data_IF_872842159477
#
_entry.id   IF_872842159477
#
_cell.length_a   1.000
_cell.length_b   1.000
_cell.length_c   1.000
_cell.angle_alpha   90.00
_cell.angle_beta   90.00
_cell.angle_gamma   90.00
#
_symmetry.space_group_name_H-M   'P 1'
#
loop_
_entity.id
_entity.type
_entity.pdbx_description
1 polymer ?
#
# COMPACT_ATOMS: atom_id res chain seq x y z
N UNK A 1 21.22 -21.33 -15.70
CA UNK A 1 20.31 -20.76 -16.65
C UNK A 1 21.16 -18.76 -16.58
N UNK A 2 21.59 -18.71 -17.75
CA UNK A 2 22.28 -17.07 -17.70
C UNK A 2 21.06 -16.33 -17.66
N UNK A 3 21.35 -15.39 -16.18
CA UNK A 3 20.72 -14.02 -16.44
C UNK A 3 21.24 -13.57 -16.81
N UNK A 4 20.73 -12.35 -17.82
CA UNK A 4 21.99 -10.70 -18.03
C UNK A 4 20.53 -9.95 -17.93
N UNK A 5 21.41 -8.38 -17.11
CA UNK A 5 20.56 -7.59 -16.84
C UNK A 5 20.34 -6.30 -18.29
N UNK A 6 19.53 -6.35 -18.77
CA UNK A 6 18.48 -6.12 -19.95
C UNK A 6 18.95 -4.42 -19.65
N UNK A 7 18.31 -3.73 -18.66
CA UNK A 7 18.53 -2.21 -18.35
C UNK A 7 18.38 -2.12 -17.05
N UNK A 8 19.18 -0.79 -16.31
CA UNK A 8 18.83 -0.40 -14.82
C UNK A 8 18.42 1.12 -15.17
N UNK A 9 17.58 1.62 -14.08
CA UNK A 9 17.25 2.81 -13.56
C UNK A 9 17.41 3.04 -12.24
N UNK A 10 17.38 4.58 -11.74
CA UNK A 10 17.37 5.00 -10.38
C UNK A 10 16.00 5.64 -10.76
N UNK A 11 15.38 5.43 -9.50
CA UNK A 11 14.38 6.41 -9.36
C UNK A 11 14.11 7.09 -8.06
N UNK A 12 14.33 8.85 -8.66
CA UNK A 12 14.49 9.74 -8.03
C UNK A 12 15.84 9.97 -6.50
N UNK A 13 15.62 10.08 -5.52
CA UNK A 13 16.08 10.19 -4.34
C UNK A 13 16.04 8.34 -3.37
N UNK A 14 15.24 7.47 -4.43
CA UNK A 14 15.23 6.06 -3.22
C UNK A 14 14.46 6.37 -2.13
N UNK A 15 15.02 5.39 -0.96
CA UNK A 15 14.32 5.59 0.11
C UNK A 15 14.54 6.66 1.37
N UNK A 16 15.80 7.06 1.21
CA UNK A 16 16.73 7.72 2.04
C UNK A 16 17.09 6.76 3.15
N UNK A 17 17.00 7.66 4.29
CA UNK A 17 17.07 6.75 5.42
C UNK A 17 15.82 6.13 6.07
N UNK A 18 14.77 5.75 5.43
CA UNK A 18 13.37 5.39 5.75
C UNK A 18 13.50 3.88 5.80
N UNK A 19 12.25 2.87 6.61
CA UNK A 19 11.94 1.66 6.88
C UNK A 19 10.66 1.85 6.10
N UNK A 20 11.11 1.52 4.90
CA UNK A 20 9.24 1.81 4.12
C UNK A 20 9.79 0.39 3.03
N UNK A 21 9.19 -0.18 2.46
CA UNK A 21 9.33 -1.22 1.23
C UNK A 21 8.31 -0.89 0.16
N UNK A 22 9.08 0.03 -0.67
CA UNK A 22 7.99 0.29 -2.42
C UNK A 22 8.72 -0.70 -3.00
N UNK A 23 7.87 -1.55 -3.11
CA UNK A 23 7.93 -2.70 -4.15
C UNK A 23 7.03 -2.07 -5.91
N UNK A 24 7.74 -2.08 -6.56
CA UNK A 24 7.24 -1.47 -8.03
C UNK A 24 6.10 -2.87 -8.47
N UNK A 25 5.13 -1.59 -9.08
CA UNK A 25 4.40 -2.62 -9.99
C UNK A 25 4.73 -3.07 -11.00
N UNK A 26 4.00 -3.81 -11.36
CA UNK A 26 4.44 -4.82 -13.27
C UNK A 26 3.14 -4.65 -13.41
N UNK A 27 2.67 -4.03 -14.96
CA UNK A 27 1.37 -3.96 -15.98
C UNK A 27 1.39 -4.10 -17.60
N UNK A 28 1.29 -5.31 -17.81
CA UNK A 28 1.82 -5.29 -19.25
C UNK A 28 3.03 -4.82 -19.55
N UNK A 29 3.20 -3.75 -20.25
CA UNK A 29 4.25 -3.39 -20.79
C UNK A 29 5.07 -2.21 -20.14
N UNK A 30 4.71 -2.24 -18.87
CA UNK A 30 5.50 -1.03 -17.79
C UNK A 30 6.07 -1.45 -16.69
N UNK A 31 6.38 -0.87 -16.08
CA UNK A 31 7.20 -1.22 -14.56
C UNK A 31 7.18 0.49 -13.63
N UNK A 32 6.23 0.35 -12.82
CA UNK A 32 6.04 1.09 -12.05
C UNK A 32 6.69 1.13 -10.89
N UNK A 33 7.53 2.67 -10.64
CA UNK A 33 8.07 2.53 -9.26
C UNK A 33 8.13 3.99 -8.68
N UNK A 34 8.16 4.16 -7.53
CA UNK A 34 7.96 5.19 -6.65
C UNK A 34 9.65 5.24 -5.69
N UNK A 35 9.24 6.43 -5.52
CA UNK A 35 10.60 6.83 -4.71
C UNK A 35 9.61 7.06 -3.17
N UNK A 36 10.52 7.07 -1.65
CA UNK A 36 10.37 7.80 -0.76
C UNK A 36 9.83 9.08 -0.70
N UNK A 37 10.09 9.98 -1.94
CA UNK A 37 9.65 11.31 -1.55
C UNK A 37 8.21 11.64 -2.78
N UNK A 38 7.79 11.22 -3.32
CA UNK A 38 6.33 11.44 -4.74
C UNK A 38 6.85 11.66 -5.53
N UNK A 39 7.97 10.67 -6.06
CA UNK A 39 8.01 10.59 -7.64
C UNK A 39 7.70 9.04 -7.71
N UNK A 40 6.54 9.33 -8.62
CA UNK A 40 6.04 7.99 -9.41
C UNK A 40 6.67 7.85 -11.01
N UNK A 41 7.31 6.93 -11.53
CA UNK A 41 7.30 6.90 -12.62
C UNK A 41 7.24 5.32 -13.39
N UNK A 42 6.44 5.84 -14.98
CA UNK A 42 6.53 4.32 -15.20
C UNK A 42 7.55 4.33 -16.21
N UNK A 43 7.67 3.62 -16.74
CA UNK A 43 9.19 3.03 -17.47
C UNK A 43 8.29 1.28 -18.05
N UNK A 44 8.75 1.60 -19.44
CA UNK A 44 9.10 0.95 -20.49
C UNK A 44 9.76 -0.84 -19.96
N UNK A 45 8.87 -1.97 -20.25
CA UNK A 45 9.08 -2.53 -19.26
C UNK A 45 10.50 -3.80 -19.76
N UNK A 46 10.69 -3.32 -21.40
CA UNK A 46 11.73 -3.98 -22.06
C UNK A 46 12.96 -3.45 -22.35
N UNK A 47 12.52 -1.64 -22.67
CA UNK A 47 14.07 -0.80 -22.92
C UNK A 47 14.01 0.01 -21.69
N UNK A 48 13.40 0.25 -20.41
CA UNK A 48 13.52 0.91 -19.13
C UNK A 48 13.47 2.46 -20.00
N UNK A 49 13.07 3.08 -20.79
CA UNK A 49 12.43 4.15 -21.36
C UNK A 49 11.55 4.67 -20.52
N UNK A 50 11.62 6.10 -19.67
CA UNK A 50 10.39 6.96 -19.11
C UNK A 50 9.11 6.92 -20.06
N UNK A 51 8.02 6.30 -19.61
CA UNK A 51 6.78 6.66 -20.46
C UNK A 51 6.03 7.39 -19.72
N UNK A 52 6.12 8.16 -18.93
CA UNK A 52 5.43 9.10 -17.40
C UNK A 52 6.11 9.18 -16.18
N UNK A 53 6.06 10.29 -15.46
CA UNK A 53 6.48 10.46 -14.28
C UNK A 53 5.05 11.52 -13.91
N UNK A 54 5.15 11.30 -12.42
CA UNK A 54 4.17 12.13 -11.73
C UNK A 54 4.94 12.99 -9.97
N UNK A 55 5.01 13.84 -9.75
CA UNK A 55 5.60 14.67 -8.62
C UNK A 55 4.41 14.41 -7.59
N UNK A 56 4.39 13.92 -6.50
CA UNK A 56 3.17 14.16 -5.63
C UNK A 56 4.27 15.14 -4.45
N UNK A 57 4.16 16.55 -4.68
CA UNK A 57 4.35 17.76 -3.41
C UNK A 57 3.69 17.00 -2.19
N UNK A 58 4.35 16.77 -1.14
CA UNK A 58 3.92 17.08 0.90
C UNK A 58 2.91 18.27 0.53
N UNK A 59 1.59 17.94 1.12
CA UNK A 59 0.75 18.80 1.12
C UNK A 59 1.16 19.71 1.86
N UNK A 60 1.28 21.23 1.11
CA UNK A 60 1.42 22.88 1.83
C UNK A 60 0.84 22.71 3.02
N UNK A 61 1.25 22.41 3.87
CA UNK A 61 1.22 23.09 5.50
C UNK A 61 1.10 24.12 5.36
N UNK A 62 -0.15 24.77 5.26
CA UNK A 62 -1.10 26.28 5.33
C UNK A 62 -0.11 26.33 6.51
N UNK A 63 0.98 27.39 7.30
CA UNK A 63 1.16 27.46 8.78
C UNK A 63 2.54 27.68 8.78
N UNK A 64 3.29 28.64 8.84
CA UNK A 64 4.81 28.79 9.15
C UNK A 64 4.82 27.98 10.07
N UNK A 65 6.00 26.60 9.61
CA UNK A 65 6.48 25.93 10.51
C UNK A 65 7.70 26.54 10.49
N UNK A 66 8.86 26.63 11.90
CA UNK A 66 10.20 26.85 11.45
C UNK A 66 11.04 25.63 11.42
N UNK A 67 10.18 24.63 11.51
CA UNK A 67 10.59 23.28 11.70
C UNK A 67 11.19 23.15 10.00
N UNK A 68 9.92 23.61 9.53
CA UNK A 68 9.70 22.92 8.31
C UNK A 68 10.71 23.81 7.32
N UNK A 69 11.73 24.81 7.54
CA UNK A 69 12.89 25.47 7.36
C UNK A 69 13.95 24.51 7.53
N UNK A 70 14.37 24.07 7.92
CA UNK A 70 15.29 22.81 8.41
C UNK A 70 15.22 21.71 8.14
N UNK A 71 13.51 21.18 7.41
CA UNK A 71 13.49 19.84 6.59
C UNK A 71 13.08 20.09 5.80
N UNK A 72 13.53 20.54 4.37
CA UNK A 72 13.25 20.74 3.22
C UNK A 72 12.60 19.30 2.42
N UNK A 73 12.56 18.99 3.02
CA UNK A 73 11.94 17.22 2.63
C UNK A 73 11.28 16.80 3.38
N UNK A 74 9.98 16.95 3.72
CA UNK A 74 8.90 16.15 4.36
C UNK A 74 9.02 14.63 4.07
N UNK A 75 9.57 13.76 5.43
CA UNK A 75 10.07 12.27 5.16
C UNK A 75 8.99 11.73 4.59
N UNK A 76 8.83 10.91 3.41
CA UNK A 76 8.08 9.94 3.12
C UNK A 76 6.57 10.24 2.70
N UNK A 77 6.39 10.65 1.73
CA UNK A 77 5.00 11.57 0.95
C UNK A 77 4.42 9.06 0.36
N UNK A 78 5.36 8.72 -0.47
CA UNK A 78 4.68 7.26 -0.28
C UNK A 78 4.89 6.35 0.73
N UNK A 79 4.18 5.21 1.51
CA UNK A 79 4.32 4.93 2.52
C UNK A 79 3.59 3.14 1.97
N UNK A 80 2.89 2.94 1.42
CA UNK A 80 2.14 1.77 1.42
C UNK A 80 2.81 0.80 -0.23
N UNK A 81 3.81 1.90 -1.03
CA UNK A 81 3.68 0.82 -2.07
C UNK A 81 2.90 1.40 -3.39
N UNK A 82 3.12 0.94 -4.34
CA UNK A 82 2.83 0.48 -6.09
C UNK A 82 1.49 -0.74 -6.15
N UNK A 83 0.54 -0.09 -5.99
CA UNK A 83 -0.86 -1.17 -6.23
C UNK A 83 -1.17 -0.61 -7.76
N UNK A 84 -1.37 -2.24 -8.32
CA UNK A 84 -1.83 -2.43 -9.96
C UNK A 84 -3.20 -2.75 -9.95
N UNK A 85 -4.43 -2.46 -10.36
CA UNK A 85 -5.35 -3.56 -11.10
C UNK A 85 -6.37 -2.08 -11.24
N UNK A 86 -7.02 -2.68 -11.92
CA UNK A 86 -8.51 -2.23 -13.02
C UNK A 86 -7.97 -0.70 -13.73
N UNK A 87 -6.99 -1.26 -14.62
CA UNK A 87 -6.42 -0.42 -14.84
C UNK A 87 -5.87 0.59 -14.29
N UNK A 88 -5.36 1.08 -13.07
CA UNK A 88 -5.46 1.83 -12.47
C UNK A 88 -4.06 1.56 -11.60
N UNK A 89 -2.99 2.63 -11.81
CA UNK A 89 -1.76 2.68 -9.97
C UNK A 89 -1.93 3.29 -8.98
N UNK A 90 -2.12 2.79 -8.04
CA UNK A 90 -2.59 2.84 -6.70
C UNK A 90 -1.29 3.08 -5.45
N UNK A 91 -1.81 4.29 -5.00
CA UNK A 91 -0.40 4.55 -4.23
C UNK A 91 -0.66 5.40 -2.64
N UNK A 92 -0.79 4.40 -1.80
CA UNK A 92 -0.75 4.83 -0.75
C UNK A 92 0.28 5.98 0.12
N UNK A 93 -0.47 6.82 1.11
CA UNK A 93 0.47 7.70 1.45
C UNK A 93 0.91 7.60 3.62
N UNK A 94 1.86 8.78 3.64
CA UNK A 94 2.13 8.62 4.91
C UNK A 94 0.76 9.17 5.46
N UNK A 95 0.12 10.32 4.99
CA UNK A 95 -1.02 11.19 5.29
C UNK A 95 -2.08 10.13 5.29
N UNK A 96 -2.35 9.48 5.08
CA UNK A 96 -3.82 8.53 4.90
C UNK A 96 -4.24 8.70 3.62
N UNK A 97 -3.89 9.26 2.76
CA UNK A 97 -4.27 9.21 0.93
C UNK A 97 -3.97 7.98 0.60
N UNK A 98 -5.14 7.41 -0.44
CA UNK A 98 -5.18 6.67 -1.42
C UNK A 98 -5.11 7.75 -2.65
N UNK A 99 -4.27 7.87 -3.58
CA UNK A 99 -4.34 8.28 -4.88
C UNK A 99 -4.45 7.09 -6.23
N UNK A 100 -5.48 7.51 -7.21
CA UNK A 100 -5.90 6.63 -7.99
C UNK A 100 -5.61 7.26 -9.23
N UNK A 101 -4.15 7.04 -10.05
CA UNK A 101 -3.78 7.56 -11.47
C UNK A 101 -4.11 6.41 -12.22
N UNK A 102 -4.22 7.04 -13.69
CA UNK A 102 -4.20 5.99 -15.12
C UNK A 102 -3.23 5.53 -15.06
N UNK A 103 -3.36 3.68 -15.38
CA UNK A 103 -1.83 3.15 -15.65
C UNK A 103 -1.08 3.84 -17.07
N UNK A 104 -1.79 4.16 -17.91
CA UNK A 104 -1.44 4.68 -19.25
C UNK A 104 -0.88 6.03 -19.64
N UNK A 105 -1.19 7.16 -19.04
CA UNK A 105 -0.58 8.66 -18.91
C UNK A 105 -0.47 8.93 -17.34
N UNK A 106 -0.19 8.33 -16.45
CA UNK A 106 0.01 8.52 -15.46
C UNK A 106 -1.28 9.87 -14.02
N UNK A 107 -2.37 10.07 -15.32
CA UNK A 107 -3.17 10.96 -14.97
C UNK A 107 -3.74 10.97 -13.76
N UNK A 108 -4.03 11.81 -13.07
CA UNK A 108 -4.77 11.44 -11.38
C UNK A 108 -6.45 11.32 -12.02
N UNK A 109 -7.23 10.18 -11.08
CA UNK A 109 -8.41 9.64 -11.44
C UNK A 109 -8.97 10.23 -10.24
N UNK A 110 -8.67 9.95 -9.43
CA UNK A 110 -8.96 10.40 -7.92
C UNK A 110 -8.21 10.26 -7.13
N UNK A 111 -8.39 11.13 -5.74
CA UNK A 111 -7.88 10.47 -4.10
C UNK A 111 -9.11 11.01 -3.10
N UNK A 112 -8.51 9.68 -2.36
CA UNK A 112 -9.22 9.84 -1.25
C UNK A 112 -8.41 9.44 0.13
N UNK A 113 -9.14 10.17 1.39
CA UNK A 113 -8.19 10.17 2.79
C UNK A 113 -9.70 9.04 3.65
N UNK A 114 -8.42 8.38 3.84
CA UNK A 114 -8.91 6.63 4.33
C UNK A 114 -8.35 6.96 5.71
N UNK A 115 -8.29 8.25 6.46
CA UNK A 115 -7.44 8.10 8.10
C UNK A 115 -5.97 7.94 8.50
N UNK A 116 -5.22 7.48 8.78
CA UNK A 116 -4.43 7.38 8.88
C UNK A 116 -3.14 6.61 7.75
N UNK A 117 -1.70 6.59 7.85
CA UNK A 117 -0.88 6.08 7.24
C UNK A 117 -1.36 4.88 6.83
N UNK A 118 -1.22 5.01 5.10
CA UNK A 118 -1.35 3.77 3.84
C UNK A 118 -0.28 3.00 4.48
N UNK A 119 0.17 1.78 4.94
CA UNK A 119 1.24 0.86 5.46
C UNK A 119 1.61 0.07 4.46
N UNK A 120 0.84 -0.72 3.74
CA UNK A 120 0.85 -1.13 2.35
C UNK A 120 0.70 -1.13 1.34
N UNK A 121 0.67 -1.66 -0.46
CA UNK A 121 -0.01 -1.47 -1.22
C UNK A 121 -1.22 -1.61 -1.59
N UNK A 122 -2.21 -0.67 -1.96
CA UNK A 122 -3.56 -0.77 -2.32
C UNK A 122 -4.21 -2.13 -3.19
N UNK A 123 -5.12 -2.89 -3.08
CA UNK A 123 -5.21 -4.18 -3.94
C UNK A 123 -6.70 -3.59 -4.98
N UNK A 124 -6.50 -3.84 -5.86
CA UNK A 124 -8.23 -3.61 -6.92
C UNK A 124 -8.80 -4.81 -6.94
N UNK A 125 -9.82 -4.64 -7.25
CA UNK A 125 -10.56 -6.32 -7.57
C UNK A 125 -12.35 -5.85 -7.20
N UNK A 126 -13.49 -6.61 -7.98
CA UNK A 126 -14.94 -6.53 -8.09
C UNK A 126 -15.00 -4.75 -7.91
N UNK A 127 -14.36 -4.31 -8.77
CA UNK A 127 -14.85 -2.35 -9.09
C UNK A 127 -15.10 -2.48 -7.55
N UNK A 128 -13.35 -2.48 -6.47
CA UNK A 128 -12.84 -1.80 -5.47
C UNK A 128 -11.78 -1.93 -5.41
N UNK A 129 -11.38 -0.94 -4.74
CA UNK A 129 -9.59 -0.46 -3.97
C UNK A 129 -9.97 -1.22 -2.37
N UNK A 130 -9.11 -1.73 -2.21
CA UNK A 130 -8.87 -2.26 -1.10
C UNK A 130 -7.56 -1.48 -0.44
N UNK A 131 -7.63 -1.48 0.65
CA UNK A 131 -6.78 -0.56 1.51
C UNK A 131 -7.11 -0.97 3.08
N UNK A 132 -5.49 -1.03 3.38
CA UNK A 132 -5.13 -1.10 4.61
C UNK A 132 -4.01 -0.04 5.45
N UNK A 133 -4.41 0.50 6.58
CA UNK A 133 -3.96 1.69 7.54
C UNK A 133 -3.17 0.77 8.79
N UNK A 134 -2.17 1.98 9.03
CA UNK A 134 -1.52 1.13 10.17
C UNK A 134 -1.93 0.89 12.00
N UNK A 135 -2.84 1.75 11.47
CA UNK A 135 -4.49 1.63 12.86
C UNK A 135 -5.34 0.24 12.34
N UNK A 136 -4.72 -1.01 11.63
CA UNK A 136 -5.60 -2.31 11.45
C UNK A 136 -6.55 -1.86 10.79
N UNK A 137 -6.81 -1.04 9.88
CA UNK A 137 -8.10 -0.74 9.28
C UNK A 137 -8.01 -0.94 8.00
N UNK A 138 -9.39 -2.11 7.69
CA UNK A 138 -9.31 -2.33 6.29
C UNK A 138 -10.11 -1.41 5.52
N UNK A 139 -10.23 -0.39 4.61
CA UNK A 139 -11.49 0.24 3.73
C UNK A 139 -11.12 -0.65 1.90
N UNK A 140 -12.55 -0.21 2.24
CA UNK A 140 -12.83 -0.71 0.52
C UNK A 140 -13.33 0.76 0.04
N UNK A 141 -13.25 1.38 -1.48
CA UNK A 141 -13.32 2.37 -2.05
C UNK A 141 -14.02 2.11 -3.07
N UNK A 142 -14.60 2.32 -3.69
CA UNK A 142 -15.40 2.38 -5.12
C UNK A 142 -13.86 2.46 -6.02
N UNK A 143 -13.49 1.94 -7.17
CA UNK A 143 -13.22 2.38 -7.80
C UNK A 143 -12.66 2.93 -8.97
N UNK A 144 -13.91 3.62 -9.36
CA UNK A 144 -14.33 4.45 -10.53
C UNK A 144 -14.42 6.39 -9.94
N UNK A 145 -15.15 5.90 -8.30
CA UNK A 145 -15.11 7.17 -8.09
C UNK A 145 -14.08 7.51 -6.65
N UNK A 146 -13.79 6.80 -6.23
CA UNK A 146 -12.72 6.68 -5.03
C UNK A 146 -13.33 6.72 -3.65
N UNK A 147 -14.89 6.83 -3.42
CA UNK A 147 -16.03 7.10 -2.58
C UNK A 147 -15.86 5.64 -1.25
N UNK A 148 -16.08 6.21 -0.54
CA UNK A 148 -16.08 4.89 0.58
C UNK A 148 -17.12 4.07 0.95
N UNK A 149 -16.59 2.45 0.76
CA UNK A 149 -18.07 1.65 0.57
C UNK A 149 -18.20 1.31 1.87
N UNK A 150 -17.15 0.59 2.09
CA UNK A 150 -16.84 -0.12 3.78
C UNK A 150 -15.81 -0.13 4.17
N UNK A 151 -15.84 -0.15 5.51
CA UNK A 151 -14.81 -0.30 6.57
C UNK A 151 -14.71 -1.75 7.12
N UNK A 152 -13.64 -2.23 7.94
CA UNK A 152 -13.56 -3.50 8.69
C UNK A 152 -12.42 -2.77 9.51
N UNK A 153 -12.89 -2.52 11.11
CA UNK A 153 -11.86 -2.55 12.16
C UNK A 153 -11.60 -3.97 12.95
N UNK A 154 -9.79 -3.96 12.99
CA UNK A 154 -9.49 -5.26 13.57
C UNK A 154 -9.00 -4.56 14.85
N UNK A 155 -9.05 -5.22 16.18
CA UNK A 155 -8.69 -4.77 17.34
C UNK A 155 -7.16 -4.58 17.02
N UNK A 156 -6.67 -3.24 17.32
CA UNK A 156 -5.11 -2.83 17.39
C UNK A 156 -4.94 -3.35 18.88
N UNK A 157 -3.40 -4.13 18.41
CA UNK A 157 -2.70 -4.27 20.66
C UNK A 157 -2.57 -3.00 20.75
N UNK A 158 -2.01 -3.17 22.23
CA UNK A 158 -1.72 -1.66 22.56
C UNK A 158 -0.22 -1.03 22.17
N UNK A 159 0.49 -2.12 21.70
CA UNK A 159 2.33 -2.04 21.05
C UNK A 159 2.06 -2.85 19.52
N UNK A 160 2.47 -2.28 18.71
CA UNK A 160 2.67 -2.89 17.40
C UNK A 160 4.37 -2.12 16.56
N UNK A 161 4.27 -3.21 15.48
CA UNK A 161 5.63 -2.91 14.94
C UNK A 161 5.30 -2.26 13.76
N UNK A 162 4.06 -1.66 13.35
CA UNK A 162 3.87 -0.79 12.44
C UNK A 162 3.92 -1.82 11.21
N UNK A 163 3.72 -2.87 11.22
CA UNK A 163 3.50 -3.73 9.82
C UNK A 163 2.05 -3.72 9.10
N UNK A 164 1.95 -3.81 8.25
CA UNK A 164 0.51 -3.63 7.66
C UNK A 164 0.75 -4.61 6.27
N UNK A 165 0.26 -5.89 5.94
CA UNK A 165 -0.24 -6.96 5.08
C UNK A 165 -0.88 -6.45 3.97
N UNK A 166 -0.46 -6.23 2.92
CA UNK A 166 -0.75 -5.80 1.50
C UNK A 166 -1.91 -7.23 1.32
N UNK A 167 -3.09 -7.01 0.97
CA UNK A 167 -4.53 -7.09 1.06
C UNK A 167 -4.68 -7.63 -0.27
N UNK A 168 -4.77 -9.15 -0.43
CA UNK A 168 -4.74 -9.74 -1.49
C UNK A 168 -6.37 -10.43 -1.82
N UNK A 169 -6.80 -9.66 -2.92
CA UNK A 169 -8.22 -10.07 -3.56
C UNK A 169 -8.13 -10.96 -4.40
N UNK A 170 -8.94 -12.50 -4.13
CA UNK A 170 -9.69 -13.05 -5.17
C UNK A 170 -10.39 -14.03 -5.01
N UNK A 171 -11.56 -14.04 -6.09
CA UNK A 171 -12.73 -14.94 -6.45
C UNK A 171 -13.95 -13.86 -4.87
N UNK A 172 -13.96 -12.69 -4.93
CA UNK A 172 -15.06 -11.96 -4.19
C UNK A 172 -14.09 -12.00 -2.27
N UNK A 173 -12.98 -12.49 -2.43
CA UNK A 173 -12.47 -12.66 -0.91
C UNK A 173 -11.50 -11.78 -0.90
N UNK A 174 -11.19 -10.98 0.28
CA UNK A 174 -10.17 -10.16 1.02
C UNK A 174 -9.57 -11.14 2.16
N UNK A 175 -7.97 -11.12 1.90
CA UNK A 175 -7.36 -11.78 2.38
C UNK A 175 -6.37 -10.53 3.64
N UNK A 176 -6.09 -10.44 4.89
CA UNK A 176 -5.24 -9.65 5.11
C UNK A 176 -4.98 -10.10 6.37
N UNK A 177 -3.42 -9.68 6.74
CA UNK A 177 -3.05 -9.70 8.16
C UNK A 177 -3.30 -8.61 9.17
N UNK A 178 -3.04 -8.73 10.36
CA UNK A 178 -3.24 -7.86 10.93
C UNK A 178 -1.90 -7.77 11.92
N UNK A 179 -1.66 -6.65 13.20
CA UNK A 179 -0.78 -6.67 13.90
C UNK A 179 -1.07 -7.24 15.56
N UNK A 180 -2.17 -8.09 15.37
CA UNK A 180 -2.32 -8.82 16.50
C UNK A 180 -2.30 -10.11 16.31
N UNK A 181 -1.83 -10.64 15.27
CA UNK A 181 -1.39 -12.04 14.97
C UNK A 181 -2.63 -12.62 14.04
N UNK A 182 -3.61 -12.09 13.93
CA UNK A 182 -4.50 -12.61 12.96
C UNK A 182 -4.32 -12.22 11.63
N UNK A 183 -4.60 -13.58 10.70
CA UNK A 183 -5.29 -13.68 9.46
C UNK A 183 -6.68 -13.29 9.23
N UNK A 184 -7.12 -12.42 8.70
CA UNK A 184 -9.24 -12.58 8.33
C UNK A 184 -9.40 -12.39 6.67
N UNK A 185 -10.17 -13.64 6.37
CA UNK A 185 -10.58 -13.37 5.26
C UNK A 185 -12.06 -12.53 5.35
N UNK A 186 -12.17 -11.79 4.73
CA UNK A 186 -13.53 -10.31 4.61
C UNK A 186 -14.30 -10.56 2.85
N UNK A 187 -15.21 -10.79 3.09
CA UNK A 187 -16.24 -11.17 1.91
C UNK A 187 -15.91 -9.60 1.30
N UNK A 188 -15.51 -9.50 -0.11
CA UNK A 188 -15.07 -8.37 -0.55
C UNK A 188 -16.26 -6.87 -1.01
N UNK A 189 -17.25 -8.12 -1.09
CA UNK A 189 -18.74 -6.62 -1.60
C UNK A 189 -19.18 -5.95 -0.25
N UNK A 190 -18.73 -6.48 0.77
CA UNK A 190 -19.30 -5.53 2.09
C UNK A 190 -18.70 -5.70 3.19
N UNK A 191 -17.52 -6.52 3.50
CA UNK A 191 -16.51 -6.10 4.51
C UNK A 191 -17.06 -7.39 5.87
N UNK A 192 -17.55 -7.76 5.19
CA UNK A 192 -18.79 -9.29 6.51
C UNK A 192 -16.97 -10.37 6.95
N UNK A 193 -16.73 -10.49 8.08
CA UNK A 193 -15.71 -11.79 7.92
C UNK A 193 -16.16 -12.94 7.82
N UNK A 194 -15.53 -13.68 6.93
CA UNK A 194 -16.15 -14.88 6.75
C UNK A 194 -15.51 -15.96 7.39
N UNK A 195 -13.88 -15.73 7.94
CA UNK A 195 -13.66 -16.54 8.99
C UNK A 195 -11.74 -15.79 9.35
N UNK A 196 -11.50 -15.66 10.55
CA UNK A 196 -10.70 -15.13 11.02
C UNK A 196 -9.50 -16.59 11.90
N UNK A 197 -8.36 -16.72 11.66
CA UNK A 197 -7.33 -17.10 12.14
C UNK A 197 -6.20 -16.76 12.72
N UNK A 198 -5.75 -16.73 14.43
CA UNK A 198 -4.44 -16.17 14.61
C UNK A 198 -3.60 -17.46 13.78
N UNK A 199 -2.23 -16.79 13.77
CA UNK A 199 -1.34 -17.75 13.25
C UNK A 199 -0.24 -17.36 13.91
N UNK A 200 -0.18 -16.08 14.78
CA UNK A 200 0.99 -16.02 15.73
C UNK A 200 0.24 -15.83 17.35
N UNK A 201 1.09 -16.55 18.25
CA UNK A 201 0.37 -16.49 19.42
C UNK A 201 1.23 -15.03 20.10
N UNK A 202 0.56 -14.04 20.84
CA UNK A 202 1.55 -13.45 21.70
C UNK A 202 2.15 -14.14 22.55
N UNK A 203 3.79 -14.53 23.13
CA UNK A 203 4.24 -15.24 23.70
C UNK A 203 5.13 -14.08 24.60
N UNK A 204 5.48 -14.84 25.64
CA UNK A 204 6.63 -13.54 26.68
C UNK A 204 5.74 -12.95 28.28
N UNK A 205 6.91 -12.23 28.60
CA UNK A 205 6.25 -11.84 30.25
C UNK A 205 5.96 -10.47 30.06
N UNK A 206 6.51 -9.76 28.81
CA UNK A 206 6.94 -8.14 28.87
C UNK A 206 5.54 -8.01 27.55
N UNK A 207 5.17 -6.50 27.52
CA UNK A 207 4.68 -6.01 26.37
C UNK A 207 5.55 -6.46 25.24
N UNK A 208 6.91 -6.02 25.13
CA UNK A 208 7.61 -6.35 24.19
C UNK A 208 7.89 -7.41 23.68
N UNK A 209 7.75 -8.27 24.48
CA UNK A 209 8.35 -9.84 24.20
C UNK A 209 6.42 -10.37 23.12
N UNK A 210 5.56 -9.74 23.65
CA UNK A 210 4.19 -9.80 23.64
C UNK A 210 3.62 -9.51 21.87
N UNK A 211 4.51 -8.59 21.17
CA UNK A 211 4.14 -7.93 20.03
C UNK A 211 4.11 -9.43 19.04
N UNK A 212 3.02 -9.55 18.35
CA UNK A 212 2.97 -10.33 17.12
C UNK A 212 2.52 -9.12 16.25
N UNK A 213 2.94 -9.48 14.81
CA UNK A 213 2.35 -8.69 13.49
C UNK A 213 2.36 -9.65 12.27
N UNK A 214 1.52 -9.55 11.27
CA UNK A 214 1.35 -10.16 10.27
C UNK A 214 1.51 -9.29 9.10
N UNK A 215 3.00 -8.96 9.02
CA UNK A 215 3.08 -7.98 8.15
C UNK A 215 3.27 -8.72 6.15
N UNK A 216 3.47 -9.91 6.30
CA UNK A 216 3.79 -10.77 5.03
C UNK A 216 2.08 -10.93 4.00
N UNK A 217 2.51 -10.50 2.90
CA UNK A 217 1.53 -10.41 2.58
C UNK A 217 1.21 -12.25 1.87
N UNK A 218 -0.49 -12.20 2.07
CA UNK A 218 -1.05 -13.72 1.87
C UNK A 218 -0.38 -14.73 0.63
N UNK A 219 -0.20 -15.61 0.89
CA UNK A 219 -0.24 -16.47 -0.59
C UNK A 219 -1.20 -17.42 -0.61
N UNK A 220 -1.88 -17.01 -2.02
CA UNK A 220 -2.69 -18.38 -2.25
C UNK A 220 -2.54 -19.15 -2.96
N UNK A 221 -2.51 -20.29 -2.40
CA UNK A 221 -1.90 -21.42 -3.35
C UNK A 221 -3.08 -22.21 -4.32
N UNK A 222 -2.99 -22.16 -5.00
CA UNK A 222 -4.04 -22.19 -6.61
C UNK A 222 -5.43 -23.21 -6.51
N UNK A 223 -5.93 -23.55 -5.01
CA UNK A 223 -7.58 -24.19 -4.49
C UNK A 223 -7.38 -25.20 -4.41
N UNK A 224 -6.88 -25.82 -3.63
CA UNK A 224 -7.19 -27.07 -3.05
C UNK A 224 -7.90 -27.11 -1.37
N UNK A 225 -8.71 -27.05 -1.05
CA UNK A 225 -9.19 -27.61 -0.08
C UNK A 225 -9.09 -28.85 -0.09
#
# INVERSE_FOLDING_TARGET
MDVSVQWKRQVGDGLGKKYIRLMPGVVADRIIAADGYGLLVAYDRFTGKPVWQQQFDAIERSGFSIAGLLDRRDPAFVSGGVGIGAGMVLVGTTHGEVIALDVADGSERWRTRVGTEVGAAPTAGAGKVFVQTIDDRVSALDADSGDLVWTYDSQMPLLTLRGTSAPVFDQGVLYTGFANGKVVALRGENGEPIWEQRVMLPEGRSELDRIVDVDARVLLDGGSM
#
